data_IF_495710386395
#
_entry.id   IF_495710386395
#
_cell.length_a   1.000
_cell.length_b   1.000
_cell.length_c   1.000
_cell.angle_alpha   90.00
_cell.angle_beta   90.00
_cell.angle_gamma   90.00
#
_symmetry.space_group_name_H-M   'P 1'
#
loop_
_entity.id
_entity.type
_entity.pdbx_description
1 polymer ?
#
# COMPACT_ATOMS: atom_id res chain seq x y z
N UNK A 1 13.44 2.16 -20.57
CA UNK A 1 11.63 1.51 -20.29
C UNK A 1 10.93 2.63 -20.79
N UNK A 2 9.81 2.40 -21.15
CA UNK A 2 9.12 2.99 -22.23
C UNK A 2 8.35 4.18 -21.23
N UNK A 3 7.90 5.31 -22.13
CA UNK A 3 6.76 5.83 -21.21
C UNK A 3 5.86 5.20 -20.87
N UNK A 4 4.76 4.53 -21.59
CA UNK A 4 3.65 3.93 -20.89
C UNK A 4 3.96 2.89 -19.78
N UNK A 5 5.19 1.92 -19.53
CA UNK A 5 5.57 1.76 -18.45
C UNK A 5 6.08 2.21 -17.65
N UNK A 6 6.48 3.39 -17.79
CA UNK A 6 6.57 4.72 -16.05
C UNK A 6 5.00 4.82 -15.87
N UNK A 7 4.13 5.20 -16.62
CA UNK A 7 3.06 5.16 -16.02
C UNK A 7 2.13 3.92 -15.06
N UNK A 8 2.49 2.93 -15.44
CA UNK A 8 2.01 1.67 -15.07
C UNK A 8 2.66 1.80 -13.65
N UNK A 9 4.22 1.86 -13.99
CA UNK A 9 4.82 1.75 -12.68
C UNK A 9 4.40 3.00 -11.65
N UNK A 10 3.76 4.23 -11.99
CA UNK A 10 3.35 5.32 -11.36
C UNK A 10 1.90 4.97 -10.82
N UNK A 11 1.21 4.84 -11.17
CA UNK A 11 -0.15 3.90 -11.05
C UNK A 11 -0.21 2.73 -10.37
N UNK A 12 0.74 1.82 -10.42
CA UNK A 12 1.29 0.87 -9.40
C UNK A 12 1.59 1.13 -7.82
N UNK A 13 2.73 2.68 -8.19
CA UNK A 13 3.09 2.89 -6.92
C UNK A 13 2.35 3.66 -6.12
N UNK A 14 1.41 4.74 -7.13
CA UNK A 14 0.13 5.53 -6.09
C UNK A 14 -0.87 4.46 -5.22
N UNK A 15 -1.07 3.00 -6.05
CA UNK A 15 -2.01 2.15 -5.67
C UNK A 15 -1.72 1.39 -4.42
N UNK A 16 -0.20 1.15 -4.38
CA UNK A 16 0.46 0.51 -3.50
C UNK A 16 0.62 1.28 -2.13
N UNK A 17 0.60 2.94 -2.11
CA UNK A 17 0.74 3.82 -1.15
C UNK A 17 -0.45 3.94 -0.59
N UNK A 18 -2.02 3.75 -1.60
CA UNK A 18 -3.57 3.82 -0.87
C UNK A 18 -3.34 2.70 0.08
N UNK A 19 -3.03 1.51 -0.60
CA UNK A 19 -3.21 0.15 0.68
C UNK A 19 -2.95 0.84 1.69
N UNK A 20 -3.37 -0.19 2.75
CA UNK A 20 -3.11 0.11 4.24
C UNK A 20 -2.12 -1.14 4.28
N UNK A 21 -1.30 -0.75 5.22
CA UNK A 21 -0.26 -1.64 5.61
C UNK A 21 -0.63 -3.55 5.80
N UNK A 22 -2.02 -3.50 5.90
CA UNK A 22 -2.40 -4.67 5.89
C UNK A 22 -2.58 -5.44 4.21
N UNK A 23 -3.15 -4.67 3.54
CA UNK A 23 -2.95 -4.88 1.93
C UNK A 23 -1.85 -5.06 1.21
N UNK A 24 -0.55 -3.95 1.66
CA UNK A 24 0.56 -4.07 1.15
C UNK A 24 1.69 -5.35 1.97
N UNK A 25 1.19 -5.66 2.83
CA UNK A 25 1.71 -6.95 3.48
C UNK A 25 0.99 -8.42 2.79
N UNK A 26 -0.38 -8.47 3.14
CA UNK A 26 -1.38 -9.74 2.59
C UNK A 26 -1.63 -9.45 0.49
N UNK A 27 -0.82 -8.41 -0.10
CA UNK A 27 -0.16 -8.57 -1.52
C UNK A 27 1.46 -8.90 -1.58
N UNK A 28 2.32 -8.29 -0.34
CA UNK A 28 3.56 -9.20 -0.47
C UNK A 28 3.43 -10.68 -0.24
N UNK A 29 2.77 -11.46 0.69
CA UNK A 29 2.37 -12.89 0.73
C UNK A 29 2.03 -13.39 -0.12
N UNK A 30 0.95 -12.58 -0.90
CA UNK A 30 0.25 -13.06 -1.95
C UNK A 30 0.85 -13.82 -3.50
N UNK A 31 2.06 -12.42 -3.57
CA UNK A 31 2.78 -12.62 -4.98
C UNK A 31 3.86 -13.87 -4.22
N UNK A 32 4.23 -13.79 -2.73
CA UNK A 32 5.32 -15.09 -2.32
C UNK A 32 4.49 -16.25 -2.41
N UNK A 33 2.86 -16.45 -2.43
CA UNK A 33 2.13 -17.59 -1.84
C UNK A 33 1.23 -17.84 -3.36
N UNK A 34 1.36 -16.88 -4.43
CA UNK A 34 0.63 -17.86 -5.25
C UNK A 34 1.53 -18.67 -5.83
N UNK A 35 2.54 -19.03 -5.42
CA UNK A 35 3.42 -20.11 -5.66
C UNK A 35 2.82 -21.42 -4.58
N UNK A 36 2.22 -20.95 -3.87
CA UNK A 36 0.97 -22.55 -2.95
C UNK A 36 0.58 -22.25 -1.47
N UNK A 37 -0.29 -22.63 -1.29
CA UNK A 37 -1.28 -22.49 -0.33
C UNK A 37 -0.77 -23.13 1.03
N UNK A 38 0.47 -23.52 1.27
CA UNK A 38 1.38 -23.65 3.03
C UNK A 38 2.15 -22.79 3.14
N UNK A 39 3.03 -22.25 4.57
CA UNK A 39 4.11 -22.03 5.30
C UNK A 39 5.07 -22.35 4.06
N UNK A 40 5.67 -21.17 3.52
CA UNK A 40 6.14 -21.12 1.82
C UNK A 40 7.33 -22.11 2.43
N UNK A 41 8.24 -22.81 1.97
CA UNK A 41 9.08 -23.45 2.29
C UNK A 41 10.32 -22.57 2.44
N UNK A 42 9.97 -21.38 2.05
CA UNK A 42 11.81 -20.75 1.91
C UNK A 42 11.53 -19.67 2.54
N UNK A 43 12.45 -19.90 3.54
CA UNK A 43 12.98 -19.47 4.73
C UNK A 43 12.46 -17.79 4.91
N UNK A 44 12.65 -16.74 3.69
CA UNK A 44 12.64 -15.36 3.91
C UNK A 44 10.98 -15.21 3.63
N UNK A 45 10.53 -16.55 3.50
CA UNK A 45 9.17 -15.96 3.15
C UNK A 45 7.90 -16.37 4.62
N UNK A 46 8.36 -17.41 5.33
CA UNK A 46 8.34 -18.14 6.55
C UNK A 46 8.61 -16.74 7.36
N UNK A 47 9.47 -16.17 7.34
CA UNK A 47 9.97 -14.62 8.21
C UNK A 47 8.27 -13.82 8.13
N UNK A 48 8.34 -13.91 6.80
CA UNK A 48 7.42 -12.71 6.38
C UNK A 48 5.99 -13.17 6.78
N UNK A 49 5.44 -14.14 6.54
CA UNK A 49 4.26 -15.20 7.38
C UNK A 49 4.34 -14.94 9.15
N UNK A 50 5.47 -15.22 9.69
CA UNK A 50 5.62 -15.06 11.22
C UNK A 50 5.24 -13.66 11.62
N UNK A 51 6.19 -12.39 10.89
CA UNK A 51 6.00 -11.26 11.25
C UNK A 51 4.66 -10.67 10.91
N UNK A 52 4.00 -11.01 9.83
CA UNK A 52 2.64 -10.71 9.98
C UNK A 52 1.11 -11.19 10.89
N UNK A 53 1.61 -12.14 10.82
CA UNK A 53 0.68 -12.84 12.35
C UNK A 53 1.55 -12.09 13.62
N UNK A 54 2.40 -12.05 14.09
CA UNK A 54 2.73 -10.78 15.36
C UNK A 54 1.76 -9.43 15.02
N UNK A 55 2.25 -8.56 13.69
CA UNK A 55 1.50 -7.28 13.57
C UNK A 55 0.03 -7.60 14.00
N UNK A 56 -0.56 -8.54 13.39
CA UNK A 56 -1.79 -9.00 13.30
C UNK A 56 -2.42 -9.48 15.13
N UNK A 57 -1.12 -9.41 16.13
CA UNK A 57 -1.54 -9.69 17.47
C UNK A 57 -2.16 -11.21 17.57
N UNK A 58 -2.11 -11.85 16.27
CA UNK A 58 -2.44 -13.63 16.28
C UNK A 58 -0.99 -14.19 17.48
N UNK A 59 -0.04 -13.63 17.69
CA UNK A 59 1.04 -14.34 18.27
C UNK A 59 1.33 -13.29 19.16
N UNK A 60 2.17 -13.26 20.25
CA UNK A 60 3.16 -12.55 21.99
C UNK A 60 4.36 -12.17 21.28
N UNK A 61 4.40 -11.35 21.77
CA UNK A 61 6.13 -10.86 21.06
C UNK A 61 7.41 -11.23 21.92
N UNK A 62 7.94 -12.64 21.64
CA UNK A 62 9.03 -13.30 22.38
C UNK A 62 10.42 -12.91 22.21
N UNK A 63 10.72 -12.41 21.22
CA UNK A 63 11.78 -12.10 21.09
C UNK A 63 12.60 -10.27 20.85
N UNK A 64 13.52 -9.90 20.78
CA UNK A 64 13.57 -8.11 20.44
C UNK A 64 13.76 -8.20 18.93
N UNK A 65 13.91 -9.01 18.17
CA UNK A 65 13.57 -9.05 17.08
C UNK A 65 11.65 -8.56 16.40
N UNK A 66 10.97 -9.31 17.20
CA UNK A 66 9.39 -9.48 17.42
C UNK A 66 8.77 -7.53 17.83
N UNK A 67 9.60 -7.63 18.92
CA UNK A 67 9.28 -5.77 19.57
C UNK A 67 9.77 -5.05 18.27
N UNK A 68 10.95 -5.10 17.90
CA UNK A 68 11.23 -4.19 16.62
C UNK A 68 10.63 -4.22 15.47
N UNK A 69 9.92 -4.99 15.19
CA UNK A 69 9.03 -5.31 14.08
C UNK A 69 7.81 -5.05 14.32
N UNK A 70 7.20 -4.54 15.37
CA UNK A 70 6.50 -4.21 16.15
C UNK A 70 6.04 -2.57 15.69
N UNK A 71 7.31 -2.15 16.52
CA UNK A 71 7.72 -1.10 15.96
C UNK A 71 8.07 -0.34 14.96
N UNK A 72 8.67 -1.02 14.38
CA UNK A 72 8.78 -0.82 12.57
C UNK A 72 7.34 -0.76 12.07
N UNK A 73 6.48 -0.81 12.08
CA UNK A 73 5.08 -1.52 11.59
C UNK A 73 4.54 -0.76 12.01
N UNK A 74 4.50 -0.04 13.10
CA UNK A 74 3.82 1.27 13.86
C UNK A 74 4.32 2.55 13.28
N UNK A 75 5.96 2.25 12.55
CA UNK A 75 5.93 3.81 12.59
C UNK A 75 5.80 3.70 10.65
N UNK A 76 5.67 2.82 10.07
CA UNK A 76 5.10 2.57 8.76
C UNK A 76 3.80 3.08 8.89
N UNK A 77 3.07 2.66 9.80
CA UNK A 77 1.67 3.10 9.93
C UNK A 77 1.50 4.66 10.01
N UNK A 78 2.37 5.26 10.86
CA UNK A 78 2.26 6.95 11.18
C UNK A 78 2.92 7.51 9.88
N UNK A 79 3.66 6.98 8.98
CA UNK A 79 4.45 7.76 7.90
C UNK A 79 3.01 7.91 6.60
N UNK A 80 2.98 9.32 6.38
CA UNK A 80 2.16 9.67 5.45
C UNK A 80 2.32 8.93 4.17
N UNK A 81 0.96 8.68 3.43
CA UNK A 81 1.04 7.64 2.13
C UNK A 81 1.92 8.32 0.81
N UNK A 82 2.31 9.42 0.96
CA UNK A 82 2.93 10.22 0.21
C UNK A 82 3.63 11.66 0.95
N UNK A 83 4.45 11.40 0.77
CA UNK A 83 5.76 12.27 1.16
C UNK A 83 6.19 13.18 -0.10
N UNK A 84 6.81 14.35 0.18
CA UNK A 84 7.82 14.70 -0.93
C UNK A 84 8.75 13.84 -1.66
N UNK A 85 9.31 13.05 -0.52
CA UNK A 85 10.24 12.13 -1.26
C UNK A 85 9.83 11.62 -2.63
N UNK A 86 9.14 10.63 -2.41
CA UNK A 86 7.52 9.93 -3.11
C UNK A 86 7.49 10.58 -4.61
N UNK A 87 6.92 12.03 -4.40
CA UNK A 87 6.71 12.97 -5.04
C UNK A 87 7.82 12.72 -6.08
N UNK A 88 9.15 13.32 -5.61
CA UNK A 88 10.17 13.33 -6.38
C UNK A 88 10.81 12.63 -6.90
N UNK A 89 10.61 11.15 -6.54
CA UNK A 89 11.39 9.98 -6.85
C UNK A 89 10.41 9.85 -8.38
N UNK A 90 9.05 9.59 -8.51
CA UNK A 90 8.49 9.31 -8.81
C UNK A 90 8.31 10.56 -10.41
N UNK A 91 8.62 11.79 -9.92
CA UNK A 91 8.95 12.61 -11.33
C UNK A 91 10.14 12.93 -11.79
N UNK A 92 11.19 12.22 -11.48
CA UNK A 92 12.24 11.82 -11.53
C UNK A 92 12.38 10.24 -12.65
N UNK A 93 11.67 9.22 -12.38
CA UNK A 93 11.25 7.94 -13.21
C UNK A 93 10.84 8.38 -14.30
N UNK A 94 9.78 9.22 -14.68
CA UNK A 94 9.23 9.81 -15.23
C UNK A 94 10.02 10.55 -16.65
N UNK A 95 11.19 11.34 -16.01
CA UNK A 95 12.02 11.86 -17.06
C UNK A 95 12.64 11.18 -17.24
N UNK A 96 13.32 10.30 -16.32
CA UNK A 96 14.31 8.96 -17.03
C UNK A 96 13.42 8.08 -18.09
N UNK A 97 12.35 8.04 -18.45
CA UNK A 97 11.51 7.24 -19.49
C UNK A 97 11.36 8.46 -20.44
N UNK A 98 11.29 9.32 -20.73
CA UNK A 98 11.68 10.57 -21.33
C UNK A 98 10.24 11.48 -22.10
N UNK A 99 9.66 12.01 -20.38
CA UNK A 99 8.99 12.88 -20.24
C UNK A 99 9.98 14.21 -20.37
N UNK A 100 9.26 15.13 -20.82
CA UNK A 100 9.86 16.81 -20.86
C UNK A 100 9.43 17.10 -19.11
N UNK A 101 10.78 17.38 -18.34
CA UNK A 101 10.29 18.24 -16.99
C UNK A 101 9.12 18.46 -16.54
N UNK A 102 8.69 19.61 -17.85
CA UNK A 102 7.20 20.28 -17.37
C UNK A 102 6.29 19.42 -17.30
N UNK A 103 6.05 18.11 -17.89
CA UNK A 103 5.02 17.15 -18.26
C UNK A 103 5.25 16.02 -17.29
N UNK A 104 6.45 15.92 -16.63
CA UNK A 104 5.95 15.10 -15.75
C UNK A 104 6.15 15.69 -14.33
N UNK A 105 6.45 17.37 -14.41
CA UNK A 105 5.68 17.87 -13.21
C UNK A 105 4.13 17.95 -13.20
N UNK A 106 3.40 18.08 -14.54
CA UNK A 106 2.29 18.07 -14.76
C UNK A 106 1.20 17.23 -14.53
N UNK A 107 2.19 15.82 -14.80
CA UNK A 107 1.48 14.54 -14.30
C UNK A 107 1.11 14.51 -13.00
N UNK A 108 2.40 14.54 -11.86
CA UNK A 108 2.83 14.45 -10.45
C UNK A 108 1.60 15.52 -9.84
N UNK A 109 1.30 16.52 -10.55
CA UNK A 109 0.77 17.84 -9.78
C UNK A 109 -0.82 17.37 -9.77
N UNK A 110 -1.21 16.74 -11.22
CA UNK A 110 -2.50 16.52 -11.29
C UNK A 110 -2.72 15.28 -10.47
N UNK A 111 -2.03 14.37 -10.21
CA UNK A 111 -2.54 13.10 -9.46
C UNK A 111 -2.25 13.41 -8.06
N UNK A 112 -1.13 14.88 -7.25
CA UNK A 112 -1.72 15.03 -6.68
C UNK A 112 -2.82 15.90 -6.13
N UNK A 113 -3.55 16.58 -7.11
CA UNK A 113 -4.89 17.02 -7.07
C UNK A 113 -6.17 16.27 -6.86
N UNK A 114 -5.81 14.99 -7.38
CA UNK A 114 -7.09 13.65 -7.91
C UNK A 114 -6.80 13.05 -6.68
N UNK A 115 -5.53 12.75 -5.68
CA UNK A 115 -5.83 12.17 -4.17
C UNK A 115 -5.82 13.16 -3.40
N UNK A 116 -5.62 14.71 -3.49
CA UNK A 116 -5.42 15.83 -2.20
C UNK A 116 -7.84 15.55 -2.05
N UNK A 117 -8.23 15.40 -3.15
CA UNK A 117 -9.77 15.02 -3.43
C UNK A 117 -10.23 13.93 -2.86
N UNK A 118 -10.24 12.54 -2.90
CA UNK A 118 -9.90 11.10 -2.37
C UNK A 118 -9.93 10.90 -1.02
N UNK A 119 -9.61 12.03 -0.18
CA UNK A 119 -9.18 11.31 1.66
C UNK A 119 -10.92 11.58 2.08
N UNK A 120 -12.36 11.48 1.15
CA UNK A 120 -13.39 11.46 2.15
C UNK A 120 -14.04 10.23 1.74
N UNK A 121 -13.91 9.46 0.87
CA UNK A 121 -14.83 7.90 0.39
C UNK A 121 -13.61 6.72 1.32
N UNK A 122 -14.11 6.69 2.82
CA UNK A 122 -13.66 5.45 3.45
C UNK A 122 -14.31 5.25 4.59
N UNK A 123 -15.55 5.55 4.56
CA UNK A 123 -16.66 5.11 5.37
C UNK A 123 -17.88 4.67 4.65
N UNK A 124 -17.70 4.03 3.84
CA UNK A 124 -19.10 2.83 3.61
C UNK A 124 -18.39 1.91 5.23
N UNK A 125 -20.31 2.43 5.77
CA UNK A 125 -21.20 2.53 5.43
C UNK A 125 -21.77 1.48 5.96
N UNK A 126 -21.55 0.45 7.06
CA UNK A 126 -22.65 -0.64 7.39
C UNK A 126 -24.12 -1.03 6.95
N UNK A 127 -23.67 -0.69 5.86
CA UNK A 127 -25.49 -1.40 4.84
C UNK A 127 -25.99 -2.45 5.27
N UNK A 128 -25.85 -3.26 6.63
CA UNK A 128 -26.62 -4.16 7.23
C UNK A 128 -28.07 -4.03 7.70
N UNK A 129 -28.91 -3.81 7.37
CA UNK A 129 -30.24 -4.34 7.92
C UNK A 129 -30.82 -2.71 7.82
N UNK A 130 -32.16 -2.17 7.11
CA UNK A 130 -33.44 -2.44 7.99
C UNK A 130 -34.37 -2.89 6.36
N UNK A 131 -34.63 -3.56 5.85
CA UNK A 131 -35.85 -3.71 4.60
C UNK A 131 -36.84 -3.85 6.24
N UNK A 132 -37.39 -2.71 6.61
CA UNK A 132 -39.25 -2.27 7.03
C UNK A 132 -39.15 -0.87 7.67
N UNK A 133 -40.02 -0.32 6.63
CA UNK A 133 -41.08 0.17 7.12
C UNK A 133 -41.41 1.25 5.47
N UNK A 134 -41.76 0.76 4.56
CA UNK A 134 -42.83 1.44 3.97
C UNK A 134 -43.87 1.07 4.90
N UNK A 135 -44.38 2.26 4.87
CA UNK A 135 -46.14 2.55 5.53
C UNK A 135 -45.88 3.39 6.94
N UNK A 136 -46.35 4.54 7.24
CA UNK A 136 -47.03 5.37 7.38
C UNK A 136 -47.41 7.05 6.67
#
# INVERSE_FOLDING_TARGET
MSRDSALDLLAFAVGYRLMTPAERRALRISVLYEMGEAAPATPELAVLWHEDRLIRGEREPTTTYDRWTLMRARDEAARPAFDEQFWRQRRSDLEAAGFDPKEARDVVASLRTSLGNTTTTGREGDDNGNLEQAAA
#
